data_IF_842026592750
#
_entry.id   IF_842026592750
#
_cell.length_a   1.000
_cell.length_b   1.000
_cell.length_c   1.000
_cell.angle_alpha   90.00
_cell.angle_beta   90.00
_cell.angle_gamma   90.00
#
_symmetry.space_group_name_H-M   'P 1'
#
loop_
_entity.id
_entity.type
_entity.pdbx_description
1 polymer ?
#
# COMPACT_ATOMS: atom_id res chain seq x y z
N UNK A 1 -4.21 -37.77 -16.14
CA UNK A 1 -5.32 -37.80 -17.32
C UNK A 1 -4.21 -36.96 -18.15
N UNK A 2 -3.94 -37.11 -19.59
CA UNK A 2 -3.81 -36.81 -20.88
C UNK A 2 -4.41 -35.52 -21.46
N UNK A 3 -3.73 -34.85 -21.53
CA UNK A 3 -4.38 -33.26 -22.38
C UNK A 3 -4.55 -33.50 -24.10
N UNK A 4 -5.71 -33.23 -24.47
CA UNK A 4 -6.61 -33.03 -26.09
C UNK A 4 -5.93 -31.76 -26.39
N UNK A 5 -5.59 -31.54 -28.00
CA UNK A 5 -4.84 -30.92 -28.39
C UNK A 5 -6.19 -29.70 -29.31
N UNK A 6 -5.38 -28.36 -29.72
CA UNK A 6 -6.52 -27.25 -29.82
C UNK A 6 -6.16 -27.37 -31.49
N UNK A 7 -7.62 -27.07 -32.24
CA UNK A 7 -7.74 -27.14 -33.47
C UNK A 7 -7.45 -25.97 -33.80
N UNK A 8 -6.51 -25.75 -35.12
CA UNK A 8 -5.89 -24.85 -35.63
C UNK A 8 -7.22 -23.82 -36.01
N UNK A 9 -7.57 -22.90 -36.07
CA UNK A 9 -8.25 -21.98 -36.50
C UNK A 9 -7.75 -20.54 -37.15
N UNK A 10 -8.06 -20.24 -38.43
CA UNK A 10 -7.18 -19.31 -39.40
C UNK A 10 -7.44 -17.96 -39.14
N UNK A 11 -6.32 -16.99 -39.54
CA UNK A 11 -5.47 -15.72 -39.33
C UNK A 11 -6.20 -15.18 -40.85
N UNK A 12 -7.14 -13.81 -40.33
CA UNK A 12 -7.61 -13.23 -41.02
C UNK A 12 -6.61 -11.87 -41.27
N UNK A 13 -6.37 -11.66 -42.11
CA UNK A 13 -5.27 -10.28 -41.72
C UNK A 13 -5.96 -8.80 -42.30
N UNK A 14 -6.10 -7.93 -41.75
CA UNK A 14 -6.69 -6.39 -41.92
C UNK A 14 -5.64 -5.49 -42.25
N UNK A 15 -6.31 -4.54 -42.85
CA UNK A 15 -4.74 -3.53 -43.35
C UNK A 15 -4.80 -2.36 -42.08
N UNK A 16 -3.87 -1.63 -42.55
CA UNK A 16 -3.09 -0.78 -42.06
C UNK A 16 -3.67 0.53 -42.23
N UNK A 17 -4.20 1.19 -41.17
CA UNK A 17 -4.65 2.42 -41.68
C UNK A 17 -3.76 3.56 -41.07
N UNK A 18 -3.36 4.79 -42.13
CA UNK A 18 -2.38 6.14 -42.07
C UNK A 18 -2.76 6.71 -40.67
N UNK A 19 -2.13 7.22 -39.18
CA UNK A 19 -2.45 7.86 -38.38
C UNK A 19 -1.92 10.02 -38.85
N UNK A 20 -2.67 10.21 -39.35
CA UNK A 20 -2.27 11.61 -39.44
C UNK A 20 -2.33 12.56 -38.11
N UNK A 21 -1.17 13.51 -37.89
CA UNK A 21 -1.28 13.76 -36.37
C UNK A 21 -1.96 15.40 -36.34
N UNK A 22 -2.52 16.16 -35.82
CA UNK A 22 -2.79 17.18 -35.73
C UNK A 22 -1.20 18.02 -34.90
N UNK A 23 -1.37 19.51 -35.01
CA UNK A 23 -0.40 20.27 -34.69
C UNK A 23 -0.41 20.69 -33.30
N UNK A 24 0.40 20.90 -32.26
CA UNK A 24 0.81 21.36 -31.23
C UNK A 24 0.12 22.93 -31.02
N UNK A 25 -0.51 23.50 -30.08
CA UNK A 25 -0.71 24.52 -29.42
C UNK A 25 0.52 25.05 -28.28
N UNK A 26 0.80 26.39 -28.36
CA UNK A 26 1.59 27.06 -27.31
C UNK A 26 0.76 27.51 -26.47
N UNK A 27 1.61 27.36 -24.84
CA UNK A 27 0.01 27.95 -23.56
C UNK A 27 0.73 29.22 -23.74
N UNK A 28 -0.13 29.76 -23.33
CA UNK A 28 -0.39 31.42 -22.99
C UNK A 28 0.14 31.53 -21.06
N UNK A 29 1.14 32.75 -21.23
CA UNK A 29 1.08 33.12 -19.72
C UNK A 29 -0.09 34.19 -19.05
N UNK A 30 -0.29 33.65 -18.11
CA UNK A 30 -1.27 34.03 -17.23
C UNK A 30 -0.22 35.46 -16.26
N UNK A 31 -1.24 36.47 -16.57
CA UNK A 31 -1.22 37.40 -15.46
C UNK A 31 -1.14 37.13 -13.73
N UNK A 32 -0.15 37.76 -12.73
CA UNK A 32 -0.17 37.80 -11.55
C UNK A 32 -0.87 38.60 -11.50
N UNK A 33 -2.10 38.70 -10.53
CA UNK A 33 -2.53 39.71 -9.14
C UNK A 33 -2.08 39.78 -7.62
N UNK A 34 -2.58 40.86 -7.05
CA UNK A 34 -1.90 41.71 -6.36
C UNK A 34 -2.76 41.57 -5.26
N UNK A 35 -2.28 40.70 -3.95
CA UNK A 35 -3.52 40.92 -2.77
C UNK A 35 -3.99 42.58 -2.20
N UNK A 36 -5.03 42.85 -2.22
CA UNK A 36 -6.07 43.42 -1.21
C UNK A 36 -5.86 43.30 0.19
N UNK A 37 -5.65 44.14 1.18
CA UNK A 37 -6.04 44.32 2.19
C UNK A 37 -7.16 44.31 3.33
N UNK A 38 -7.74 43.72 4.64
CA UNK A 38 -8.62 43.30 4.99
C UNK A 38 -8.29 43.57 5.81
N UNK A 39 -8.92 44.81 7.04
CA UNK A 39 -8.82 44.81 8.53
C UNK A 39 -9.31 43.55 9.44
N UNK A 40 -8.19 43.92 10.36
CA UNK A 40 -8.05 42.50 11.47
C UNK A 40 -9.25 42.83 12.63
N UNK A 41 -10.40 42.32 12.90
CA UNK A 41 -11.27 42.35 14.23
C UNK A 41 -10.30 41.45 15.49
N UNK A 42 -10.03 42.28 16.23
CA UNK A 42 -9.10 41.27 17.51
C UNK A 42 -10.24 41.13 18.27
N UNK A 43 -10.30 39.54 17.90
CA UNK A 43 -10.88 38.35 18.86
C UNK A 43 -9.55 38.27 20.07
N UNK A 44 -10.15 38.33 21.23
CA UNK A 44 -8.91 37.91 22.40
C UNK A 44 -9.63 36.18 22.27
N UNK A 45 -8.35 35.19 21.76
CA UNK A 45 -8.52 34.17 22.11
C UNK A 45 -8.13 33.64 23.54
N UNK A 46 -8.58 32.77 24.20
CA UNK A 46 -8.09 32.27 25.45
C UNK A 46 -6.97 31.47 25.37
N UNK A 47 -5.73 32.42 26.23
CA UNK A 47 -4.25 31.95 25.71
C UNK A 47 -4.12 30.48 25.96
N UNK A 48 -3.88 29.63 25.18
CA UNK A 48 -3.84 28.27 24.93
C UNK A 48 -2.20 28.22 25.83
N UNK A 49 -1.87 28.18 26.53
CA UNK A 49 -1.02 27.61 27.73
C UNK A 49 0.06 26.63 26.53
N UNK A 50 0.95 27.10 25.89
CA UNK A 50 1.93 25.89 25.09
C UNK A 50 2.25 24.84 26.43
N UNK A 51 2.53 23.62 25.62
CA UNK A 51 2.88 22.29 26.55
C UNK A 51 4.49 22.83 26.76
N UNK A 52 5.37 22.65 27.80
CA UNK A 52 6.18 22.71 28.24
C UNK A 52 7.05 21.97 27.66
N UNK A 53 7.99 22.30 26.53
CA UNK A 53 9.36 21.65 26.44
C UNK A 53 10.18 21.15 27.25
N UNK A 54 10.69 20.33 26.76
CA UNK A 54 11.50 19.00 27.58
C UNK A 54 13.34 19.74 27.40
N UNK A 55 13.53 19.62 28.23
CA UNK A 55 15.27 20.16 27.69
C UNK A 55 15.94 19.10 27.31
N UNK A 56 15.65 18.03 28.13
CA UNK A 56 16.03 16.29 27.40
C UNK A 56 14.90 15.18 27.29
N UNK A 57 15.65 14.17 27.01
CA UNK A 57 14.87 13.32 26.23
C UNK A 57 13.96 12.75 27.60
N UNK A 58 14.94 12.48 28.92
CA UNK A 58 15.12 11.84 30.29
C UNK A 58 13.48 12.51 31.32
N UNK A 59 13.92 14.03 30.62
CA UNK A 59 12.64 15.22 31.70
C UNK A 59 11.35 14.76 30.28
N UNK A 60 11.45 14.27 29.06
CA UNK A 60 10.43 14.23 28.37
C UNK A 60 9.46 13.36 28.86
N UNK A 61 10.79 11.91 28.89
CA UNK A 61 9.76 10.49 29.33
C UNK A 61 8.97 10.86 30.81
N UNK A 62 10.04 11.72 31.56
CA UNK A 62 9.35 11.89 33.00
C UNK A 62 7.62 12.89 33.40
N UNK A 63 7.63 13.87 32.18
CA UNK A 63 6.33 14.26 32.03
C UNK A 63 5.36 13.63 31.29
N UNK A 64 5.70 12.76 30.42
CA UNK A 64 5.04 11.69 29.47
C UNK A 64 4.22 10.23 30.61
N UNK A 65 4.90 10.06 31.59
CA UNK A 65 4.95 9.14 33.17
C UNK A 65 4.01 9.75 33.50
N UNK A 66 3.97 11.02 33.58
CA UNK A 66 2.95 12.12 34.60
C UNK A 66 1.85 12.35 33.46
N UNK A 67 1.23 11.54 32.34
CA UNK A 67 0.12 12.06 31.89
C UNK A 67 0.02 13.71 31.45
N UNK A 68 1.53 14.37 31.08
CA UNK A 68 1.49 15.60 30.38
C UNK A 68 1.54 15.44 29.17
N UNK A 69 1.17 16.49 28.19
CA UNK A 69 1.56 16.73 26.83
C UNK A 69 2.72 17.60 26.71
N UNK A 70 3.59 16.76 26.21
CA UNK A 70 5.12 17.06 26.38
C UNK A 70 5.82 17.28 24.66
N UNK A 71 6.29 19.12 24.24
CA UNK A 71 6.81 18.79 22.87
C UNK A 71 8.52 18.48 23.53
N UNK A 72 8.89 17.49 22.63
CA UNK A 72 10.82 17.53 22.32
C UNK A 72 10.75 17.37 20.98
N UNK A 73 12.00 18.10 20.80
CA UNK A 73 13.06 18.94 19.71
C UNK A 73 13.78 17.42 19.61
N UNK A 74 14.11 16.63 18.51
CA UNK A 74 14.81 15.74 18.81
C UNK A 74 15.69 16.07 17.90
N UNK A 75 17.46 16.15 18.29
CA UNK A 75 18.25 16.43 17.19
C UNK A 75 18.78 15.40 16.27
N UNK A 76 19.00 16.23 14.90
CA UNK A 76 19.37 15.11 13.64
C UNK A 76 20.03 14.09 14.48
N UNK A 77 19.16 12.56 13.75
CA UNK A 77 20.01 11.41 14.79
C UNK A 77 21.04 11.04 13.54
N UNK A 78 22.20 10.30 14.08
CA UNK A 78 23.35 10.44 13.53
C UNK A 78 23.16 8.85 12.88
N UNK A 79 23.74 8.36 11.51
CA UNK A 79 23.75 7.49 10.90
C UNK A 79 23.78 6.22 11.78
N UNK A 80 23.13 5.07 11.92
CA UNK A 80 23.07 3.99 13.13
C UNK A 80 24.46 3.10 12.79
N UNK A 81 26.12 3.23 13.37
CA UNK A 81 27.16 2.52 13.27
C UNK A 81 27.07 1.26 14.22
N UNK A 82 26.20 0.92 14.84
CA UNK A 82 26.38 -0.30 16.17
C UNK A 82 25.46 -1.48 15.69
N UNK A 83 25.92 -2.79 16.55
CA UNK A 83 24.64 -3.50 16.75
C UNK A 83 23.28 -3.48 17.88
N UNK A 84 22.09 -3.67 17.51
CA UNK A 84 21.09 -2.87 18.25
C UNK A 84 20.88 -3.98 19.38
N UNK A 85 21.62 -4.64 19.90
CA UNK A 85 21.31 -6.06 20.75
C UNK A 85 21.57 -5.34 22.31
N UNK A 86 22.14 -4.26 22.54
CA UNK A 86 22.67 -3.64 23.46
C UNK A 86 21.59 -2.00 23.67
N UNK A 87 20.82 -2.08 23.50
CA UNK A 87 19.95 -1.07 23.63
C UNK A 87 19.61 -0.63 24.99
N UNK A 88 19.33 0.03 26.12
CA UNK A 88 19.02 -0.10 27.49
C UNK A 88 17.02 0.42 26.56
N UNK A 89 16.29 0.02 27.95
CA UNK A 89 14.47 0.34 27.69
C UNK A 89 14.57 1.60 27.20
N UNK A 90 15.28 2.45 28.08
CA UNK A 90 15.36 4.23 27.74
C UNK A 90 15.56 4.41 26.61
N UNK A 91 17.00 3.90 26.33
CA UNK A 91 17.47 4.40 24.41
C UNK A 91 16.44 3.68 23.35
N UNK A 92 15.63 2.91 23.87
CA UNK A 92 14.90 2.04 23.01
C UNK A 92 13.14 2.67 22.84
N UNK A 93 12.97 3.48 23.93
CA UNK A 93 12.06 4.32 23.65
C UNK A 93 12.07 5.89 22.80
N UNK A 94 13.49 6.55 23.23
CA UNK A 94 14.16 7.16 22.90
C UNK A 94 13.78 7.33 21.00
N UNK A 95 14.33 5.99 20.59
CA UNK A 95 13.97 5.96 18.90
C UNK A 95 12.73 5.56 18.89
N UNK A 96 12.00 5.22 19.51
CA UNK A 96 10.17 4.99 18.93
C UNK A 96 9.81 6.23 18.93
N UNK A 97 10.19 7.21 20.20
CA UNK A 97 9.46 8.62 19.83
C UNK A 97 9.99 9.56 18.57
N UNK A 98 11.78 9.23 18.16
CA UNK A 98 11.84 10.04 17.18
C UNK A 98 11.37 9.50 15.55
N UNK A 99 10.65 8.06 15.65
CA UNK A 99 10.09 7.65 14.44
C UNK A 99 8.87 7.96 14.43
N UNK A 100 8.25 8.89 15.70
CA UNK A 100 7.09 9.31 15.76
C UNK A 100 6.12 8.70 15.58
N UNK A 101 6.05 7.55 16.67
CA UNK A 101 4.85 7.53 17.38
C UNK A 101 3.74 7.70 18.35
N UNK A 102 2.67 7.77 19.03
CA UNK A 102 2.25 8.39 19.85
C UNK A 102 2.45 7.53 20.86
N UNK A 103 1.94 6.47 20.99
CA UNK A 103 2.31 5.55 21.90
C UNK A 103 2.74 4.06 21.39
N UNK A 104 3.87 3.96 22.63
CA UNK A 104 4.29 2.60 22.81
C UNK A 104 3.79 1.64 23.75
N UNK A 105 2.94 1.08 24.13
CA UNK A 105 2.53 0.03 24.96
C UNK A 105 3.22 -1.53 25.22
N UNK A 106 3.65 -1.27 26.10
CA UNK A 106 4.88 -2.62 26.57
C UNK A 106 4.26 -3.08 27.69
N UNK A 107 3.66 -4.78 26.88
CA UNK A 107 3.30 -5.67 28.41
C UNK A 107 4.41 -7.02 28.07
N UNK A 108 5.49 -6.68 28.65
CA UNK A 108 6.46 -7.63 28.98
C UNK A 108 5.77 -8.58 30.23
N UNK A 109 5.76 -10.04 30.36
CA UNK A 109 5.34 -11.16 31.20
C UNK A 109 7.00 -10.89 32.36
N UNK A 110 6.68 -11.22 33.51
CA UNK A 110 7.90 -11.32 34.15
C UNK A 110 8.66 -12.29 34.20
N UNK A 111 10.10 -12.02 33.87
CA UNK A 111 11.12 -13.33 33.49
C UNK A 111 11.95 -13.66 32.10
N UNK A 112 11.40 -12.79 31.16
CA UNK A 112 12.23 -12.86 29.91
C UNK A 112 12.84 -11.62 29.67
N UNK A 113 14.11 -11.67 29.56
CA UNK A 113 15.21 -10.49 29.18
C UNK A 113 14.15 -9.25 27.93
N UNK A 114 13.28 -8.14 28.89
CA UNK A 114 13.15 -7.45 27.95
C UNK A 114 13.79 -6.67 26.90
N UNK A 115 15.35 -6.38 27.16
CA UNK A 115 16.19 -5.53 26.48
C UNK A 115 16.08 -5.77 25.09
N UNK A 116 16.53 -7.65 25.08
CA UNK A 116 16.52 -8.26 23.54
C UNK A 116 15.24 -8.18 22.87
N UNK A 117 13.35 -8.33 22.86
CA UNK A 117 12.68 -8.33 22.42
C UNK A 117 12.19 -6.64 22.15
N UNK A 118 12.69 -5.95 23.00
CA UNK A 118 12.53 -4.38 22.72
C UNK A 118 13.81 -4.04 21.43
N UNK A 119 14.94 -4.29 21.91
CA UNK A 119 15.83 -4.38 20.60
C UNK A 119 15.85 -5.10 19.49
N UNK A 120 14.81 -5.77 19.32
CA UNK A 120 14.01 -6.59 18.00
C UNK A 120 13.06 -5.68 17.55
N UNK A 121 12.23 -5.41 18.10
CA UNK A 121 10.51 -4.61 17.98
C UNK A 121 11.21 -3.31 17.50
N UNK A 122 12.00 -2.11 18.03
CA UNK A 122 12.92 -1.28 17.29
C UNK A 122 13.72 -1.31 15.87
N UNK A 123 14.44 -2.01 16.55
CA UNK A 123 15.06 -2.58 14.65
C UNK A 123 14.17 -2.59 13.88
N UNK A 124 13.05 -3.23 14.07
CA UNK A 124 11.80 -3.53 13.11
C UNK A 124 11.46 -2.24 12.72
N UNK A 125 10.60 -1.74 14.09
CA UNK A 125 10.02 -0.24 13.87
C UNK A 125 11.27 0.73 13.29
N UNK A 126 12.36 0.80 12.72
CA UNK A 126 12.85 1.58 12.56
C UNK A 126 13.28 1.39 11.23
N UNK A 127 12.97 0.46 10.72
CA UNK A 127 12.51 0.27 8.99
C UNK A 127 11.41 0.43 8.81
N UNK A 128 10.42 1.10 9.09
CA UNK A 128 9.10 1.53 9.02
C UNK A 128 9.94 2.58 7.89
N UNK A 129 8.94 2.46 6.74
CA UNK A 129 9.53 3.61 5.87
C UNK A 129 8.73 5.18 6.60
N UNK A 130 9.61 6.35 6.37
CA UNK A 130 9.19 7.47 6.93
C UNK A 130 7.11 8.24 6.43
N UNK A 131 6.99 7.38 5.48
CA UNK A 131 5.38 7.66 5.24
C UNK A 131 4.48 6.65 6.14
N UNK A 132 5.22 5.82 6.89
CA UNK A 132 4.00 4.97 7.56
C UNK A 132 4.27 5.61 8.70
N UNK A 133 5.20 6.48 9.46
CA UNK A 133 5.54 6.74 10.81
C UNK A 133 3.86 7.53 11.21
N UNK A 134 3.28 8.43 10.33
CA UNK A 134 2.21 9.18 10.64
C UNK A 134 0.66 8.39 10.78
N UNK A 135 0.52 7.24 10.28
CA UNK A 135 0.10 6.17 9.66
C UNK A 135 -0.13 5.09 11.63
N UNK A 136 1.15 4.93 12.06
CA UNK A 136 1.30 4.12 13.39
C UNK A 136 1.00 4.89 14.66
N UNK A 137 -0.35 4.74 15.22
CA UNK A 137 -0.51 4.66 16.20
C UNK A 137 -0.56 4.38 17.75
N UNK A 138 0.10 3.05 17.23
CA UNK A 138 0.67 1.99 18.77
C UNK A 138 1.48 1.18 18.42
N UNK A 139 2.16 0.23 18.79
CA UNK A 139 3.29 -0.64 18.79
C UNK A 139 2.99 -1.61 20.05
N UNK A 140 2.64 -2.86 20.04
CA UNK A 140 2.61 -3.42 20.79
C UNK A 140 3.28 -4.92 20.83
N UNK A 141 3.91 -5.54 21.28
CA UNK A 141 4.51 -6.82 21.54
C UNK A 141 4.38 -7.77 21.79
N UNK A 142 3.42 -9.45 21.29
CA UNK A 142 3.08 -9.96 21.46
C UNK A 142 4.08 -11.25 21.58
N UNK A 143 4.71 -11.64 22.61
CA UNK A 143 5.28 -12.58 23.56
C UNK A 143 4.42 -13.83 22.77
N UNK A 144 2.95 -14.34 23.05
CA UNK A 144 2.87 -15.47 22.26
C UNK A 144 2.78 -16.25 21.10
N UNK A 145 2.87 -15.02 20.49
CA UNK A 145 2.76 -15.10 18.81
C UNK A 145 4.52 -14.78 18.01
N UNK A 146 5.58 -14.54 19.21
CA UNK A 146 6.64 -14.03 18.70
C UNK A 146 6.17 -13.27 17.11
N UNK A 147 5.38 -11.99 17.94
CA UNK A 147 4.69 -11.09 17.43
C UNK A 147 5.07 -9.24 17.70
N UNK A 148 4.63 -8.68 16.67
CA UNK A 148 3.97 -7.26 17.11
C UNK A 148 2.59 -7.21 17.03
N UNK A 149 1.88 -6.37 17.20
CA UNK A 149 0.79 -5.77 16.73
C UNK A 149 0.80 -4.15 16.60
N UNK A 150 0.41 -3.94 15.55
CA UNK A 150 0.45 -2.25 15.00
C UNK A 150 -0.51 -1.62 15.22
N UNK A 151 -1.15 -0.49 15.52
CA UNK A 151 -2.31 0.16 15.53
C UNK A 151 -1.97 0.97 14.73
N UNK A 152 -3.38 1.51 13.38
CA UNK A 152 -2.90 1.88 12.23
C UNK A 152 -4.04 3.10 12.08
N UNK A 153 -4.01 3.88 11.62
CA UNK A 153 -5.05 4.90 11.09
C UNK A 153 -5.32 4.42 9.16
N UNK A 154 -6.17 3.93 8.96
CA UNK A 154 -6.42 3.77 7.09
C UNK A 154 -6.67 5.18 6.64
N UNK A 155 -7.04 5.47 5.72
CA UNK A 155 -7.08 6.48 5.09
C UNK A 155 -8.72 7.41 5.26
N UNK A 156 -9.57 6.47 5.86
CA UNK A 156 -10.97 6.69 6.32
C UNK A 156 -10.76 7.73 7.93
N UNK A 157 -9.29 7.67 8.39
CA UNK A 157 -9.12 7.83 9.49
C UNK A 157 -9.61 7.01 10.96
N UNK A 158 -10.24 5.36 10.51
CA UNK A 158 -10.47 4.41 11.28
C UNK A 158 -8.98 3.74 11.42
N UNK A 159 -9.27 2.98 12.55
CA UNK A 159 -8.53 2.30 13.60
C UNK A 159 -8.19 1.29 12.92
N UNK A 160 -7.18 0.84 12.79
CA UNK A 160 -7.06 -0.76 12.08
C UNK A 160 -6.04 -1.40 13.21
N UNK A 161 -6.37 -2.48 13.24
CA UNK A 161 -4.56 -3.49 14.11
C UNK A 161 -4.60 -4.83 12.70
N UNK A 162 -3.15 -4.18 13.13
CA UNK A 162 -2.34 -5.06 12.22
C UNK A 162 -1.54 -6.08 12.89
N UNK A 163 -1.55 -7.24 13.23
CA UNK A 163 -1.17 -8.36 13.91
C UNK A 163 0.16 -8.79 12.91
N UNK A 164 1.67 -9.00 13.55
CA UNK A 164 2.52 -9.95 12.44
C UNK A 164 3.17 -10.21 13.47
N UNK A 165 3.58 -11.80 13.27
CA UNK A 165 4.41 -12.70 13.62
C UNK A 165 5.02 -13.02 12.79
N UNK A 166 6.45 -13.78 13.15
CA UNK A 166 7.40 -14.60 12.85
C UNK A 166 7.86 -15.75 13.25
N UNK A 167 8.47 -16.81 12.24
CA UNK A 167 9.18 -17.58 12.54
C UNK A 167 10.81 -18.12 11.87
N UNK A 168 11.01 -18.63 12.67
CA UNK A 168 12.99 -18.64 12.56
C UNK A 168 12.58 -20.00 11.23
N UNK A 169 13.19 -20.53 10.71
CA UNK A 169 13.19 -21.84 9.78
C UNK A 169 14.77 -22.36 10.32
N UNK A 170 14.85 -23.37 9.76
CA UNK A 170 15.92 -24.37 10.70
C UNK A 170 17.40 -23.47 10.15
N UNK A 171 17.53 -22.71 9.48
CA UNK A 171 18.63 -22.24 8.18
C UNK A 171 19.03 -20.88 8.86
N UNK A 172 17.96 -20.45 9.30
CA UNK A 172 17.87 -19.11 10.80
C UNK A 172 17.33 -17.78 9.08
N UNK A 173 16.34 -18.57 8.14
CA UNK A 173 15.62 -17.62 7.84
C UNK A 173 14.32 -17.07 8.49
N UNK A 174 13.91 -16.15 8.53
CA UNK A 174 12.61 -15.59 8.77
C UNK A 174 11.02 -15.84 8.07
N UNK A 175 10.71 -16.27 8.49
CA UNK A 175 8.81 -15.72 7.81
C UNK A 175 7.67 -15.00 8.57
N UNK A 176 7.62 -14.03 8.15
CA UNK A 176 6.72 -13.08 8.59
C UNK A 176 5.32 -13.50 8.28
N UNK A 177 4.59 -13.68 9.13
CA UNK A 177 2.83 -13.48 8.81
C UNK A 177 2.12 -12.79 9.50
N UNK A 178 1.36 -11.60 8.69
CA UNK A 178 0.55 -10.59 8.99
C UNK A 178 -0.77 -11.26 8.78
N UNK A 179 -1.16 -10.01 9.56
CA UNK A 179 -3.07 -9.77 9.72
C UNK A 179 -3.36 -8.74 9.80
N UNK A 180 -4.46 -8.35 9.46
CA UNK A 180 -5.39 -7.29 9.55
C UNK A 180 -6.83 -7.47 9.03
N UNK A 181 -7.58 -7.28 10.29
CA UNK A 181 -9.23 -6.93 9.38
C UNK A 181 -9.69 -8.42 8.64
N UNK A 182 -8.76 -9.66 9.05
CA UNK A 182 -9.32 -11.45 8.39
C UNK A 182 -8.86 -11.35 7.23
N UNK A 183 -7.79 -10.12 7.27
CA UNK A 183 -7.07 -10.41 5.31
C UNK A 183 -5.20 -10.60 6.28
N UNK A 184 -4.67 -12.38 5.38
CA UNK A 184 -3.39 -12.27 5.59
C UNK A 184 -2.45 -11.96 4.75
N UNK A 185 -1.17 -11.82 5.34
CA UNK A 185 -0.01 -11.40 4.54
C UNK A 185 0.85 -12.74 4.67
N UNK A 186 1.24 -13.17 3.71
CA UNK A 186 2.66 -14.33 4.17
C UNK A 186 3.71 -13.54 3.40
N UNK A 187 4.78 -13.65 4.25
CA UNK A 187 6.16 -13.21 3.45
C UNK A 187 6.88 -14.68 3.92
N UNK A 188 6.85 -15.74 3.05
CA UNK A 188 8.03 -16.72 2.83
C UNK A 188 9.07 -16.44 1.74
N UNK A 189 10.35 -16.57 2.31
CA UNK A 189 11.41 -16.46 1.89
C UNK A 189 12.50 -15.58 1.31
N UNK A 190 12.63 -14.63 2.32
CA UNK A 190 14.00 -14.22 1.98
C UNK A 190 14.68 -13.42 3.60
N UNK A 191 15.89 -12.70 3.27
CA UNK A 191 17.05 -12.52 4.02
C UNK A 191 15.43 -11.23 4.95
N UNK A 192 16.06 -11.46 6.54
CA UNK A 192 15.48 -10.35 7.37
C UNK A 192 14.89 -8.95 7.58
N UNK A 193 15.93 -8.23 6.66
CA UNK A 193 15.42 -6.81 6.63
C UNK A 193 14.80 -6.99 5.62
N UNK A 194 14.74 -7.09 4.48
CA UNK A 194 14.20 -6.86 3.29
C UNK A 194 12.59 -7.04 2.96
N UNK A 195 12.81 -7.83 4.22
CA UNK A 195 11.11 -8.75 4.26
C UNK A 195 10.57 -7.56 5.38
N UNK A 196 11.30 -7.27 6.13
CA UNK A 196 10.30 -6.12 7.03
C UNK A 196 10.27 -4.90 6.81
N UNK A 197 10.67 -4.56 5.78
CA UNK A 197 10.61 -3.32 4.74
C UNK A 197 9.41 -3.80 3.80
N UNK A 198 8.97 -5.00 3.09
CA UNK A 198 8.57 -4.68 1.78
C UNK A 198 6.95 -5.42 3.08
N UNK A 199 6.79 -6.11 4.06
CA UNK A 199 6.08 -6.24 4.67
C UNK A 199 5.36 -4.85 5.21
N UNK A 200 6.31 -3.97 5.53
CA UNK A 200 5.87 -2.61 5.88
C UNK A 200 4.88 -1.52 4.80
N UNK A 201 5.36 -2.04 3.39
CA UNK A 201 4.99 -1.43 2.29
C UNK A 201 3.38 -2.36 2.20
N UNK A 202 3.33 -3.62 2.04
CA UNK A 202 2.33 -4.01 2.11
C UNK A 202 1.09 -3.67 2.53
N UNK A 203 1.42 -3.84 4.29
CA UNK A 203 1.11 -3.35 5.23
C UNK A 203 0.10 -1.79 4.97
N UNK A 204 1.35 -0.88 4.09
CA UNK A 204 0.44 0.41 4.30
C UNK A 204 0.18 0.56 2.95
N UNK A 205 0.60 -0.33 1.72
CA UNK A 205 -0.57 -0.39 0.46
C UNK A 205 -1.73 -1.06 0.93
N UNK A 206 -2.35 -2.07 1.79
CA UNK A 206 -3.19 -2.31 2.01
C UNK A 206 -4.46 -1.30 3.30
N UNK A 207 -3.56 -0.33 3.72
CA UNK A 207 -4.28 0.51 4.42
C UNK A 207 -4.84 1.76 3.65
N UNK A 208 -4.79 2.15 2.20
CA UNK A 208 -5.23 2.62 1.71
C UNK A 208 -6.12 2.18 0.42
N UNK A 209 -6.76 0.79 1.19
CA UNK A 209 -7.56 0.39 0.27
C UNK A 209 -8.72 0.38 1.74
N UNK A 210 -9.89 0.77 0.70
CA UNK A 210 -11.42 0.97 1.32
C UNK A 210 -11.49 -0.24 2.65
N UNK A 211 -11.95 0.09 3.40
CA UNK A 211 -12.76 -0.98 4.71
C UNK A 211 -13.42 -2.03 4.05
N UNK A 212 -13.95 -1.55 3.44
CA UNK A 212 -15.48 -2.49 3.28
C UNK A 212 -14.40 -3.46 1.67
N UNK A 213 -14.08 -3.23 1.05
CA UNK A 213 -13.09 -4.00 0.46
C UNK A 213 -11.59 -4.62 0.42
N UNK A 214 -11.57 -4.52 1.66
CA UNK A 214 -10.21 -5.38 2.35
C UNK A 214 -10.09 -6.64 2.31
N UNK A 215 -11.77 -7.05 2.14
CA UNK A 215 -11.67 -8.87 2.54
C UNK A 215 -11.90 -9.33 1.13
N UNK A 216 -11.42 -8.65 -0.06
CA UNK A 216 -10.87 -8.96 -1.66
C UNK A 216 -9.45 -9.26 -1.31
N UNK A 217 -9.00 -9.53 -0.71
CA UNK A 217 -7.85 -10.07 -0.06
C UNK A 217 -7.84 -10.95 0.80
N UNK A 218 -7.27 -11.85 0.53
CA UNK A 218 -7.11 -13.23 1.23
C UNK A 218 -5.70 -13.36 1.73
N UNK A 219 -4.53 -13.45 0.76
CA UNK A 219 -3.31 -13.90 0.82
C UNK A 219 -2.60 -12.78 -0.23
N UNK A 220 -1.27 -11.96 0.85
CA UNK A 220 -0.02 -11.85 0.10
C UNK A 220 0.78 -12.78 -0.30
N UNK A 221 1.79 -13.08 -1.47
CA UNK A 221 3.03 -13.96 -0.75
C UNK A 221 3.92 -12.95 -1.89
N UNK A 222 5.37 -13.38 -1.17
CA UNK A 222 6.62 -13.49 -2.08
C UNK A 222 7.71 -13.96 -2.50
N UNK A 223 7.80 -14.15 -3.49
CA UNK A 223 8.75 -15.20 -4.18
C UNK A 223 9.81 -14.95 -4.51
N UNK A 224 10.69 -15.40 -4.64
CA UNK A 224 12.56 -14.95 -5.17
C UNK A 224 12.49 -15.45 -6.60
N UNK A 225 11.82 -16.40 -7.17
CA UNK A 225 11.95 -17.23 -8.08
C UNK A 225 10.99 -16.06 -9.10
N UNK A 226 11.32 -16.43 -10.56
CA UNK A 226 10.36 -15.83 -11.47
C UNK A 226 9.12 -16.70 -11.37
N UNK A 227 8.23 -15.90 -11.96
CA UNK A 227 6.39 -16.70 -12.25
C UNK A 227 6.95 -18.20 -12.72
N UNK A 228 6.76 -19.21 -12.10
CA UNK A 228 6.83 -20.35 -13.16
C UNK A 228 5.41 -20.72 -14.75
N UNK A 229 4.91 -19.84 -14.13
CA UNK A 229 3.84 -19.51 -15.93
C UNK A 229 4.06 -18.40 -16.60
N UNK A 230 5.05 -17.66 -16.64
CA UNK A 230 5.78 -16.97 -17.68
C UNK A 230 5.85 -17.01 -19.21
N UNK A 231 6.40 -18.80 -19.09
CA UNK A 231 5.83 -19.33 -20.50
C UNK A 231 4.61 -19.37 -21.27
N UNK A 232 3.75 -19.49 -20.02
CA UNK A 232 2.41 -19.52 -20.49
C UNK A 232 1.92 -18.63 -21.30
N UNK A 233 1.97 -17.16 -20.03
CA UNK A 233 1.75 -15.52 -20.02
C UNK A 233 2.56 -15.67 -21.47
N UNK A 234 3.60 -15.70 -22.01
CA UNK A 234 4.57 -15.27 -23.06
C UNK A 234 4.04 -15.63 -24.12
N UNK A 235 3.36 -16.70 -24.39
CA UNK A 235 2.67 -17.14 -25.41
C UNK A 235 1.07 -16.65 -25.64
N UNK A 236 0.43 -16.80 -24.62
CA UNK A 236 -0.58 -16.11 -24.36
C UNK A 236 -0.58 -14.39 -24.84
N UNK A 237 0.56 -14.08 -24.21
CA UNK A 237 0.54 -12.53 -25.01
C UNK A 237 1.04 -12.31 -25.99
N UNK A 238 1.52 -13.45 -27.05
CA UNK A 238 2.73 -12.86 -27.87
C UNK A 238 3.69 -12.12 -27.57
N UNK A 239 4.12 -12.03 -26.12
CA UNK A 239 5.72 -11.22 -26.10
C UNK A 239 6.54 -12.32 -25.70
N UNK A 240 7.39 -12.12 -26.62
CA UNK A 240 9.03 -13.01 -26.17
C UNK A 240 9.29 -12.54 -24.92
N UNK A 241 9.69 -13.06 -23.76
CA UNK A 241 10.74 -12.79 -22.95
C UNK A 241 10.17 -12.23 -21.96
N UNK A 242 8.57 -12.43 -21.95
CA UNK A 242 7.18 -12.08 -20.74
C UNK A 242 7.57 -12.19 -19.48
N UNK A 243 7.55 -11.85 -18.45
CA UNK A 243 7.85 -11.94 -17.25
C UNK A 243 7.36 -11.09 -16.40
N UNK A 244 6.65 -11.99 -15.31
CA UNK A 244 5.38 -11.04 -14.31
C UNK A 244 6.29 -11.12 -13.47
N UNK A 245 5.95 -9.38 -12.52
CA UNK A 245 6.85 -9.14 -11.26
C UNK A 245 5.64 -9.17 -10.57
N UNK A 246 4.40 -9.26 -10.35
CA UNK A 246 3.16 -9.94 -9.71
C UNK A 246 2.32 -10.95 -10.42
N UNK A 247 1.40 -11.67 -9.86
CA UNK A 247 -0.05 -11.67 -10.03
C UNK A 247 -0.95 -11.70 -9.32
N UNK A 248 -1.85 -11.74 -9.61
CA UNK A 248 -3.47 -11.55 -9.11
C UNK A 248 -4.58 -12.17 -9.18
N UNK A 249 -5.36 -12.54 -8.32
CA UNK A 249 -6.56 -13.46 -8.79
C UNK A 249 -7.10 -14.25 -7.64
N UNK A 250 -8.34 -15.06 -7.46
CA UNK A 250 -8.86 -15.88 -6.29
C UNK A 250 -8.39 -15.44 -4.80
N UNK A 251 -8.23 -13.70 -4.66
CA UNK A 251 -7.93 -13.43 -3.21
C UNK A 251 -6.46 -13.40 -2.84
N UNK A 252 -5.56 -13.70 -4.05
CA UNK A 252 -4.33 -13.67 -3.86
C UNK A 252 -3.37 -12.54 -4.71
N UNK A 253 -2.22 -12.24 -4.24
CA UNK A 253 -1.34 -11.41 -4.78
C UNK A 253 -0.31 -12.50 -4.66
N UNK A 254 0.54 -12.46 -5.76
CA UNK A 254 1.87 -12.78 -5.32
C UNK A 254 2.85 -12.18 -6.41
N UNK A 255 3.81 -11.79 -5.31
CA UNK A 255 5.24 -10.63 -5.89
C UNK A 255 6.22 -12.07 -6.32
N UNK A 256 7.07 -11.83 -7.13
CA UNK A 256 7.79 -12.57 -7.85
C UNK A 256 9.51 -12.14 -7.84
N UNK A 257 10.81 -12.35 -7.71
CA UNK A 257 12.05 -12.20 -7.86
C UNK A 257 12.23 -11.17 -7.13
N UNK A 258 11.55 -11.49 -5.85
CA UNK A 258 11.89 -10.79 -4.13
C UNK A 258 10.89 -9.63 -3.99
N UNK A 259 11.65 -8.71 -3.19
CA UNK A 259 10.69 -7.28 -2.62
C UNK A 259 11.43 -6.76 -3.43
N UNK A 260 11.95 -6.53 -4.81
CA UNK A 260 11.98 -5.33 -5.45
C UNK A 260 11.03 -4.92 -6.53
N UNK A 261 9.80 -5.97 -6.62
CA UNK A 261 8.59 -6.20 -7.10
C UNK A 261 7.61 -5.56 -5.88
N UNK A 262 8.09 -5.42 -5.13
CA UNK A 262 6.71 -4.75 -3.96
C UNK A 262 6.37 -3.42 -3.97
N UNK A 263 5.78 -3.03 -4.91
CA UNK A 263 5.72 -1.97 -5.41
C UNK A 263 3.66 -1.43 -5.25
N UNK A 264 3.54 0.02 -4.82
CA UNK A 264 1.80 0.28 -4.91
C UNK A 264 1.61 -0.55 -6.27
N UNK A 265 1.88 0.06 -7.52
CA UNK A 265 1.28 0.53 -8.62
C UNK A 265 0.87 -1.56 -9.07
N UNK A 266 1.62 -2.47 -8.82
CA UNK A 266 1.63 -3.69 -8.85
C UNK A 266 0.73 -4.30 -7.85
N UNK A 267 0.72 -3.96 -6.68
CA UNK A 267 -0.07 -4.67 -5.83
C UNK A 267 -1.50 -3.87 -5.87
N UNK A 268 -1.54 -2.54 -6.53
CA UNK A 268 -3.20 -2.06 -6.48
C UNK A 268 -3.19 -2.76 -7.87
N UNK A 269 -2.40 -2.96 -9.15
CA UNK A 269 -3.23 -3.85 -10.02
C UNK A 269 -3.72 -5.32 -9.42
N UNK A 270 -2.76 -5.54 -9.22
CA UNK A 270 -3.39 -7.00 -8.85
C UNK A 270 -4.66 -7.29 -7.60
N UNK A 271 -4.40 -6.28 -6.73
CA UNK A 271 -5.72 -6.04 -6.20
C UNK A 271 -7.07 -5.53 -6.94
N UNK A 272 -6.98 -4.83 -8.02
CA UNK A 272 -7.60 -4.84 -9.15
C UNK A 272 -8.40 -5.96 -9.69
N UNK A 273 -7.35 -7.26 -9.43
CA UNK A 273 -8.03 -8.19 -10.41
C UNK A 273 -8.83 -9.14 -9.52
N UNK A 274 -8.56 -9.48 -8.14
CA UNK A 274 -9.42 -9.50 -6.76
C UNK A 274 -10.97 -9.33 -6.78
N UNK A 275 -10.60 -7.53 -6.81
CA UNK A 275 -12.13 -6.68 -6.66
C UNK A 275 -12.88 -7.40 -7.71
N UNK A 276 -12.31 -7.46 -9.09
CA UNK A 276 -13.24 -7.53 -10.62
C UNK A 276 -13.69 -8.71 -10.37
N UNK A 277 -13.39 -10.30 -9.76
CA UNK A 277 -13.64 -11.40 -9.27
C UNK A 277 -14.53 -11.31 -8.22
N UNK A 278 -14.64 -10.20 -7.29
CA UNK A 278 -15.80 -10.38 -6.12
C UNK A 278 -16.78 -9.87 -6.87
N UNK A 279 -16.71 -8.56 -7.63
CA UNK A 279 -18.27 -8.77 -8.67
C UNK A 279 -18.68 -8.75 -9.91
N UNK A 280 -17.93 -9.80 -10.07
CA UNK A 280 -18.36 -10.74 -11.12
C UNK A 280 -19.22 -11.87 -11.23
N UNK A 281 -20.80 -12.17 -11.59
CA UNK A 281 -21.34 -13.43 -11.74
C UNK A 281 -20.29 -14.44 -12.33
N UNK A 282 -19.93 -14.34 -13.53
CA UNK A 282 -18.97 -14.96 -14.66
C UNK A 282 -18.01 -15.57 -13.71
N UNK A 283 -17.22 -15.13 -13.01
CA UNK A 283 -15.86 -15.76 -11.97
C UNK A 283 -14.71 -15.74 -12.78
N UNK A 284 -14.54 -14.00 -13.53
CA UNK A 284 -13.95 -13.24 -14.04
C UNK A 284 -13.55 -11.89 -13.31
N UNK A 285 -12.01 -11.73 -13.61
CA UNK A 285 -11.35 -11.23 -13.27
C UNK A 285 -11.92 -9.24 -13.35
N UNK A 286 -13.02 -9.09 -13.53
CA UNK A 286 -13.90 -7.73 -13.70
C UNK A 286 -15.40 -7.66 -13.53
N UNK A 287 -15.66 -6.90 -13.66
CA UNK A 287 -17.57 -6.57 -13.62
C UNK A 287 -17.96 -6.53 -14.54
N UNK A 288 -19.45 -7.27 -14.19
CA UNK A 288 -19.89 -7.81 -15.82
C UNK A 288 -20.17 -7.21 -16.55
N UNK A 289 -21.04 -5.88 -16.09
CA UNK A 289 -20.90 -4.69 -16.82
C UNK A 289 -19.64 -3.86 -17.09
N UNK A 290 -18.08 -4.28 -17.22
CA UNK A 290 -17.23 -4.15 -17.44
C UNK A 290 -16.71 -3.46 -19.04
N UNK A 291 -17.28 -4.68 -19.81
CA UNK A 291 -16.83 -4.64 -21.07
C UNK A 291 -17.50 -3.49 -22.05
N UNK A 292 -18.97 -3.51 -21.76
CA UNK A 292 -19.60 -2.50 -22.08
C UNK A 292 -19.39 -1.21 -21.68
N UNK A 293 -18.97 -0.55 -20.38
CA UNK A 293 -18.25 0.28 -19.93
C UNK A 293 -16.88 0.83 -21.07
N UNK A 294 -16.43 -0.16 -21.05
CA UNK A 294 -14.69 0.30 -22.02
C UNK A 294 -15.14 0.45 -23.15
N UNK A 295 -16.24 -0.16 -24.02
CA UNK A 295 -16.69 -0.17 -24.98
C UNK A 295 -17.60 1.27 -25.70
N UNK A 296 -17.83 1.42 -24.70
CA UNK A 296 -18.85 2.71 -24.82
C UNK A 296 -17.95 4.36 -24.43
N UNK A 297 -17.10 3.95 -23.53
CA UNK A 297 -15.75 5.15 -23.56
C UNK A 297 -14.64 4.83 -24.65
N UNK A 298 -14.41 4.00 -24.91
CA UNK A 298 -13.84 3.89 -26.64
C UNK A 298 -12.59 3.80 -26.18
N UNK A 299 -12.18 4.05 -25.12
CA UNK A 299 -10.37 3.76 -25.02
C UNK A 299 -10.26 3.43 -23.47
N UNK A 300 -9.56 2.90 -23.19
CA UNK A 300 -9.02 2.34 -21.69
C UNK A 300 -7.63 3.07 -21.48
N UNK A 301 -7.32 3.20 -19.73
CA UNK A 301 -6.56 3.53 -19.07
C UNK A 301 -4.97 3.33 -19.75
N UNK A 302 -4.42 2.51 -20.29
CA UNK A 302 -2.94 2.14 -20.42
C UNK A 302 -3.03 1.31 -21.65
N UNK A 303 -1.75 1.71 -22.76
CA UNK A 303 -1.25 0.74 -23.26
C UNK A 303 -1.68 -0.79 -22.96
N UNK A 304 -1.26 -1.35 -22.37
CA UNK A 304 -1.25 -2.62 -20.94
C UNK A 304 -2.58 -3.07 -21.26
N UNK A 305 -3.61 -1.85 -20.65
CA UNK A 305 -4.67 -2.48 -20.68
C UNK A 305 -5.57 -2.63 -22.04
N UNK A 306 -4.88 -2.72 -23.12
CA UNK A 306 -5.79 -2.79 -24.27
C UNK A 306 -5.98 -4.58 -24.59
N UNK A 307 -4.54 -5.37 -23.57
CA UNK A 307 -4.61 -7.02 -23.80
C UNK A 307 -5.56 -7.60 -23.81
N UNK A 308 -6.37 -7.42 -22.71
CA UNK A 308 -7.89 -7.92 -22.39
C UNK A 308 -8.79 -7.09 -21.24
N UNK A 309 -9.67 -7.47 -21.16
CA UNK A 309 -11.07 -6.49 -19.97
C UNK A 309 -10.89 -6.87 -18.87
N UNK A 310 -10.18 -7.77 -18.06
CA UNK A 310 -9.52 -7.82 -17.08
C UNK A 310 -8.50 -6.94 -16.82
N UNK A 311 -7.27 -6.64 -17.50
CA UNK A 311 -6.00 -6.19 -17.47
C UNK A 311 -6.90 -4.65 -17.43
N UNK A 312 -7.32 -4.35 -18.24
CA UNK A 312 -8.03 -3.14 -18.58
C UNK A 312 -9.03 -2.44 -17.07
N UNK A 313 -9.68 -3.72 -16.71
CA UNK A 313 -10.15 -3.18 -15.21
C UNK A 313 -9.46 -3.13 -14.51
N UNK A 314 -8.19 -4.08 -13.78
CA UNK A 314 -6.75 -3.82 -13.32
C UNK A 314 -6.26 -2.41 -13.08
N UNK A 315 -5.71 -2.19 -14.35
CA UNK A 315 -5.23 -0.77 -14.99
C UNK A 315 -6.08 -0.13 -14.27
N UNK A 316 -7.55 0.26 -14.67
CA UNK A 316 -8.12 1.44 -14.25
C UNK A 316 -8.33 1.59 -12.79
N UNK A 317 -8.08 0.93 -12.09
CA UNK A 317 -8.37 0.49 -10.27
C UNK A 317 -7.54 0.72 -10.16
N UNK A 318 -6.07 0.87 -10.54
CA UNK A 318 -4.57 0.92 -10.03
C UNK A 318 -4.17 2.76 -10.13
N UNK A 319 -4.91 3.11 -11.73
CA UNK A 319 -5.33 4.55 -11.87
C UNK A 319 -5.97 5.12 -10.89
N UNK A 320 -6.86 5.05 -10.61
CA UNK A 320 -8.16 5.26 -9.79
C UNK A 320 -7.39 5.80 -8.17
N UNK A 321 -6.97 4.43 -7.74
CA UNK A 321 -5.95 4.68 -6.48
C UNK A 321 -4.59 5.10 -6.50
N UNK A 322 -4.21 5.53 -7.60
CA UNK A 322 -3.06 6.65 -7.93
C UNK A 322 -3.96 8.07 -7.47
N UNK A 323 -5.15 8.41 -7.93
CA UNK A 323 -5.96 9.72 -7.92
C UNK A 323 -6.34 9.77 -6.33
N UNK A 324 -6.49 8.77 -6.16
CA UNK A 324 -7.20 8.65 -4.57
C UNK A 324 -6.06 9.09 -3.62
N UNK A 325 -5.04 8.51 -3.68
CA UNK A 325 -3.77 8.63 -2.25
C UNK A 325 -3.00 9.55 -3.26
N UNK A 326 -3.00 10.80 -4.10
CA UNK A 326 -2.09 11.32 -4.65
C UNK A 326 -1.14 11.90 -3.81
N UNK A 327 -1.80 12.74 -2.37
CA UNK A 327 -0.81 13.42 -1.49
C UNK A 327 0.15 12.60 -1.05
N UNK A 328 0.17 11.25 -1.08
CA UNK A 328 1.05 10.04 -0.33
C UNK A 328 2.39 9.85 -1.44
N UNK A 329 1.70 10.44 -2.75
CA UNK A 329 2.55 9.96 -4.06
C UNK A 329 3.59 11.10 -4.84
N UNK A 330 4.28 11.47 -3.08
CA UNK A 330 4.94 13.04 -3.15
C UNK A 330 6.07 12.72 -4.72
N UNK A 331 5.94 11.61 -5.50
CA UNK A 331 7.29 11.87 -6.64
C UNK A 331 7.12 10.23 -7.64
N UNK A 332 5.67 10.74 -8.01
CA UNK A 332 5.76 9.89 -9.33
C UNK A 332 5.27 11.07 -10.88
N UNK A 333 6.39 11.09 -11.64
CA UNK A 333 6.06 11.51 -12.57
C UNK A 333 5.87 10.70 -14.02
N UNK A 334 4.90 10.83 -15.19
CA UNK A 334 4.18 12.15 -15.01
C UNK A 334 2.80 12.08 -13.87
N UNK A 335 2.60 13.20 -13.06
CA UNK A 335 1.55 13.13 -12.13
C UNK A 335 0.52 12.37 -12.41
N UNK A 336 -0.44 11.65 -11.36
CA UNK A 336 -1.57 11.15 -11.87
C UNK A 336 -2.66 11.90 -12.36
N UNK A 337 -4.00 11.55 -12.98
CA UNK A 337 -4.57 12.50 -13.57
C UNK A 337 -5.93 13.12 -12.43
N UNK A 338 -6.22 14.27 -12.44
CA UNK A 338 -7.18 14.15 -11.66
C UNK A 338 -8.42 13.60 -11.36
N UNK A 339 -9.30 13.28 -10.13
CA UNK A 339 -10.60 12.26 -10.18
C UNK A 339 -11.04 13.10 -11.41
N UNK A 340 -11.22 14.43 -11.66
CA UNK A 340 -12.12 14.93 -12.51
C UNK A 340 -11.32 14.52 -14.57
N UNK A 341 -10.27 14.65 -14.06
CA UNK A 341 -9.81 14.12 -15.30
C UNK A 341 -9.53 12.91 -15.68
N UNK A 342 -9.94 12.03 -15.09
CA UNK A 342 -10.18 10.37 -14.99
C UNK A 342 -11.80 10.32 -15.17
N UNK A 343 -12.69 10.77 -14.81
CA UNK A 343 -14.14 11.03 -15.20
C UNK A 343 -14.43 11.43 -16.52
N UNK A 344 -13.43 12.08 -16.74
CA UNK A 344 -14.03 13.12 -18.44
C UNK A 344 -13.37 12.61 -19.37
N UNK A 345 -12.52 12.05 -18.92
CA UNK A 345 -11.82 10.90 -20.25
C UNK A 345 -12.23 9.76 -19.85
N UNK A 346 -12.72 9.05 -18.80
CA UNK A 346 -13.23 7.51 -18.77
C UNK A 346 -14.54 7.46 -17.96
N UNK A 347 -15.51 8.12 -18.40
CA UNK A 347 -16.74 8.54 -17.38
C UNK A 347 -17.73 7.27 -17.01
N UNK A 348 -17.71 5.94 -17.84
CA UNK A 348 -18.42 4.75 -17.70
C UNK A 348 -17.66 3.85 -16.82
N UNK A 349 -16.35 3.80 -17.23
CA UNK A 349 -15.22 3.33 -16.47
C UNK A 349 -14.86 4.11 -14.78
N UNK A 350 -14.72 5.20 -14.87
CA UNK A 350 -14.75 5.90 -13.69
C UNK A 350 -16.16 5.21 -12.69
N UNK A 351 -17.29 5.86 -13.11
CA UNK A 351 -18.29 5.13 -12.37
C UNK A 351 -18.82 4.27 -11.56
N UNK A 352 -18.37 3.12 -12.59
CA UNK A 352 -18.17 1.76 -12.08
C UNK A 352 -16.94 1.51 -10.85
N UNK A 353 -15.90 1.81 -11.22
CA UNK A 353 -14.61 2.03 -10.39
C UNK A 353 -15.23 2.93 -9.18
N UNK A 354 -16.05 4.02 -9.00
CA UNK A 354 -16.27 4.86 -7.91
C UNK A 354 -17.67 4.32 -7.16
N UNK A 355 -18.45 3.64 -7.90
CA UNK A 355 -19.27 2.92 -7.01
C UNK A 355 -18.86 1.12 -6.04
N UNK A 356 -17.77 0.87 -6.98
CA UNK A 356 -16.79 0.17 -5.84
C UNK A 356 -16.42 0.35 -4.43
N UNK A 357 -15.57 1.60 -4.91
CA UNK A 357 -14.55 2.43 -3.95
C UNK A 357 -15.35 2.90 -2.95
N UNK A 358 -16.08 3.08 -3.33
CA UNK A 358 -17.45 4.31 -2.01
C UNK A 358 -18.09 2.98 -1.48
N UNK A 359 -17.98 1.78 -1.85
CA UNK A 359 -18.96 0.96 -1.76
C UNK A 359 -20.62 0.58 -1.69
N UNK A 360 -20.92 1.42 -2.33
CA UNK A 360 -22.37 1.61 -3.42
C UNK A 360 -22.41 0.19 -3.72
N UNK A 361 -21.48 -0.30 -4.67
CA UNK A 361 -21.79 -1.69 -4.82
C UNK A 361 -21.60 -2.76 -4.39
N UNK A 362 -22.73 -3.49 -3.82
CA UNK A 362 -23.06 -4.83 -3.43
C UNK A 362 -22.27 -5.54 -3.81
N UNK A 363 -21.33 -6.26 -3.13
CA UNK A 363 -20.47 -7.80 -3.53
C UNK A 363 -21.73 -8.73 -4.01
N UNK A 364 -21.10 -9.45 -4.51
CA UNK A 364 -22.11 -10.71 -5.30
C UNK A 364 -21.66 -12.31 -4.76
N UNK A 365 -20.33 -11.92 -3.94
CA UNK A 365 -20.03 -12.98 -3.64
C UNK A 365 -19.90 -13.49 -2.01
N UNK A 366 -20.60 -12.48 -1.23
CA UNK A 366 -20.95 -12.50 0.25
C UNK A 366 -22.11 -13.13 0.25
N UNK A 367 -22.41 -13.99 -0.06
CA UNK A 367 -23.79 -15.44 0.72
C UNK A 367 -23.51 -17.02 0.36
#
# INVERSE_FOLDING_TARGET
MSPVPPTSGKTTVSPQTKVVRPPQTQPQKKKAAQPGSRDSLVLSTPQKTEPPLAATPEQAVEMALKGEAVLYQAPKAPPLPFSIQNLSVGELTRYGVALGVNRFDFSVPSGQDQSSLLSQSLALFSQVPDSLKPLVQSVRVNDRMNGITVGLKNKEGKSQTVEISWKADEKGGLTFDASAEGSHFELSSLKTHDNAYALAKLVHYFSRVPAALQGSLKTVNLKDGPNPSDDYWAKQYNVEGFSSAATGGNGNVTFYKGTNNVKDDYFDHEFGHNLGQRFSTKNVLYPDDWEAAVQADGEVVSHYAKSNAAEAFAEAWMTYMRVMNRDDLEFRYPPPPTPEEFREKYPRQAKIIEEIYSGERESLKDN
#
